data_IF_120522565193
#
_entry.id   IF_120522565193
#
_cell.length_a   1.000
_cell.length_b   1.000
_cell.length_c   1.000
_cell.angle_alpha   90.00
_cell.angle_beta   90.00
_cell.angle_gamma   90.00
#
_symmetry.space_group_name_H-M   'P 1'
#
loop_
_entity.id
_entity.type
_entity.pdbx_description
1 polymer ?
#
# COMPACT_ATOMS: atom_id res chain seq x y z
N UNK A 1 -18.17 18.62 75.73
CA UNK A 1 -18.86 17.65 75.39
C UNK A 1 -18.60 17.24 73.80
N UNK A 2 -18.34 16.21 73.52
CA UNK A 2 -18.01 15.77 72.27
C UNK A 2 -19.55 15.10 71.49
N UNK A 3 -19.76 16.00 70.20
CA UNK A 3 -21.09 15.54 69.33
C UNK A 3 -20.78 14.18 69.02
N UNK A 4 -21.96 13.10 69.34
CA UNK A 4 -22.23 11.67 68.96
C UNK A 4 -23.01 11.48 67.59
N UNK A 5 -22.31 11.35 66.64
CA UNK A 5 -22.97 11.03 65.49
C UNK A 5 -23.96 10.07 65.51
N UNK A 6 -25.18 10.80 64.79
CA UNK A 6 -26.74 10.15 64.08
C UNK A 6 -26.75 8.83 63.29
N UNK A 7 -26.46 8.07 64.15
CA UNK A 7 -26.73 6.69 62.64
C UNK A 7 -28.05 7.03 62.15
N UNK A 8 -28.16 6.87 60.89
CA UNK A 8 -28.98 6.96 59.40
C UNK A 8 -30.35 6.00 59.60
N UNK A 9 -31.22 6.26 60.01
CA UNK A 9 -32.60 5.12 60.13
C UNK A 9 -32.73 4.70 58.62
N UNK A 10 -33.39 3.17 59.33
CA UNK A 10 -33.00 2.37 58.30
C UNK A 10 -34.85 2.56 57.08
N UNK A 11 -33.79 2.36 55.71
CA UNK A 11 -34.84 2.35 54.91
C UNK A 11 -35.47 1.48 55.05
N UNK A 12 -36.94 1.93 54.57
CA UNK A 12 -38.30 1.36 54.33
C UNK A 12 -38.40 -0.32 53.18
N UNK A 13 -38.27 -1.35 53.80
CA UNK A 13 -38.51 -2.10 53.13
C UNK A 13 -39.72 -2.50 51.87
N UNK A 14 -39.72 -2.60 50.55
CA UNK A 14 -40.99 -2.90 50.16
C UNK A 14 -41.89 -4.07 50.69
N UNK A 15 -42.97 -3.80 50.63
CA UNK A 15 -44.22 -4.55 51.13
C UNK A 15 -45.06 -4.91 49.78
N UNK A 16 -44.70 -5.88 49.10
CA UNK A 16 -45.75 -6.55 48.24
C UNK A 16 -46.72 -6.99 48.29
N UNK A 17 -47.59 -6.60 47.55
CA UNK A 17 -49.07 -7.03 47.70
C UNK A 17 -49.04 -8.38 47.37
N UNK A 18 -50.37 -9.66 48.10
CA UNK A 18 -50.51 -10.75 47.67
C UNK A 18 -50.86 -11.04 46.41
N UNK A 19 -51.58 -9.85 45.50
CA UNK A 19 -51.93 -9.73 43.42
C UNK A 19 -50.55 -9.90 43.44
N UNK A 20 -49.23 -8.83 43.85
CA UNK A 20 -48.00 -8.84 43.70
C UNK A 20 -47.37 -10.30 42.96
N UNK A 21 -47.48 -11.13 44.35
CA UNK A 21 -47.15 -12.11 43.89
C UNK A 21 -47.41 -13.35 43.42
N UNK A 22 -48.68 -13.38 43.63
CA UNK A 22 -49.55 -14.27 42.34
C UNK A 22 -49.57 -13.93 40.72
N UNK A 23 -49.35 -12.93 40.27
CA UNK A 23 -48.71 -12.32 39.10
C UNK A 23 -47.81 -12.39 39.20
N UNK A 24 -46.33 -12.73 39.97
CA UNK A 24 -45.12 -12.79 39.70
C UNK A 24 -45.04 -14.80 39.39
N UNK A 25 -45.82 -15.38 39.89
CA UNK A 25 -45.52 -16.87 39.69
C UNK A 25 -46.13 -17.10 37.94
N UNK A 26 -47.39 -16.57 38.61
CA UNK A 26 -48.38 -16.92 36.86
C UNK A 26 -47.11 -16.87 35.73
N UNK A 27 -46.67 -15.40 35.64
CA UNK A 27 -45.52 -14.98 34.74
C UNK A 27 -44.42 -15.78 34.74
N UNK A 28 -44.11 -16.47 35.78
CA UNK A 28 -42.95 -17.47 35.90
C UNK A 28 -43.58 -18.40 35.02
N UNK A 29 -44.57 -18.96 35.49
CA UNK A 29 -44.76 -20.14 34.78
C UNK A 29 -45.23 -19.86 33.23
N UNK A 30 -45.96 -18.91 33.19
CA UNK A 30 -46.03 -18.98 31.53
C UNK A 30 -44.65 -18.67 30.54
N UNK A 31 -43.26 -17.86 31.22
CA UNK A 31 -42.04 -18.37 30.79
C UNK A 31 -41.60 -19.43 31.22
N UNK A 32 -41.91 -20.18 31.98
CA UNK A 32 -41.00 -21.35 31.94
C UNK A 32 -41.24 -22.78 30.80
N UNK A 33 -42.65 -22.21 30.86
CA UNK A 33 -43.34 -23.18 29.67
C UNK A 33 -42.97 -22.83 28.24
N UNK A 34 -42.81 -21.20 28.13
CA UNK A 34 -42.46 -20.80 26.63
C UNK A 34 -40.67 -21.19 26.41
N UNK A 35 -40.34 -21.25 27.41
CA UNK A 35 -38.50 -21.67 27.57
C UNK A 35 -38.38 -22.75 27.74
N UNK A 36 -39.28 -23.98 28.09
CA UNK A 36 -39.51 -25.52 28.56
C UNK A 36 -39.49 -25.52 26.65
N UNK A 37 -40.64 -25.43 26.04
CA UNK A 37 -40.95 -25.32 24.80
C UNK A 37 -40.06 -25.40 23.84
N UNK A 38 -39.35 -24.12 23.82
CA UNK A 38 -38.09 -23.43 22.84
C UNK A 38 -36.93 -24.71 23.14
N UNK A 39 -36.47 -24.51 24.35
CA UNK A 39 -35.44 -25.74 24.67
C UNK A 39 -35.74 -27.00 24.40
N UNK A 40 -36.64 -27.64 24.24
CA UNK A 40 -37.29 -28.38 23.95
C UNK A 40 -36.88 -29.15 22.63
N UNK A 41 -38.05 -27.96 21.69
CA UNK A 41 -37.35 -27.67 19.99
C UNK A 41 -36.18 -27.80 20.07
N UNK A 42 -34.93 -27.24 20.57
CA UNK A 42 -33.74 -26.78 20.54
C UNK A 42 -32.98 -28.35 20.17
N UNK A 43 -33.68 -28.54 21.46
CA UNK A 43 -32.82 -29.69 21.85
C UNK A 43 -32.81 -31.37 20.81
N UNK A 44 -34.48 -31.47 20.31
CA UNK A 44 -34.59 -32.39 19.60
C UNK A 44 -34.51 -32.18 17.77
N UNK A 45 -33.70 -30.69 17.83
CA UNK A 45 -33.29 -30.58 15.96
C UNK A 45 -34.47 -30.10 15.50
N UNK A 46 -35.92 -30.00 16.53
CA UNK A 46 -36.51 -29.40 15.27
C UNK A 46 -36.96 -28.37 15.12
N UNK A 47 -36.09 -27.23 16.04
CA UNK A 47 -36.69 -25.76 15.51
C UNK A 47 -36.83 -25.03 14.39
N UNK A 48 -35.93 -25.53 13.51
CA UNK A 48 -36.25 -25.38 12.07
C UNK A 48 -37.40 -25.60 11.67
N UNK A 49 -38.00 -26.57 11.59
CA UNK A 49 -39.27 -26.97 11.26
C UNK A 49 -40.75 -26.24 12.08
N UNK A 50 -40.51 -26.10 13.40
CA UNK A 50 -41.44 -25.71 14.15
C UNK A 50 -41.35 -24.19 13.66
N UNK A 51 -40.37 -23.71 14.15
CA UNK A 51 -40.52 -22.11 13.48
C UNK A 51 -40.88 -21.87 12.46
N UNK A 52 -40.82 -22.33 11.02
CA UNK A 52 -41.24 -22.38 9.86
C UNK A 52 -43.10 -22.36 9.54
N UNK A 53 -43.27 -23.77 10.30
CA UNK A 53 -44.25 -23.64 10.57
C UNK A 53 -45.10 -22.69 11.02
N UNK A 54 -45.04 -22.45 12.51
CA UNK A 54 -45.62 -21.03 13.43
C UNK A 54 -45.74 -19.93 12.63
N UNK A 55 -44.45 -19.30 12.28
CA UNK A 55 -44.28 -17.96 11.65
C UNK A 55 -44.21 -17.75 9.78
N UNK A 56 -43.87 -18.47 9.11
CA UNK A 56 -44.22 -18.62 7.67
C UNK A 56 -44.98 -19.45 7.01
N UNK A 57 -46.09 -18.83 7.59
CA UNK A 57 -47.82 -19.03 6.67
C UNK A 57 -47.59 -17.87 5.45
N UNK A 58 -46.51 -17.44 4.74
CA UNK A 58 -46.67 -17.00 3.17
C UNK A 58 -46.57 -17.98 2.46
N UNK A 59 -47.93 -18.87 1.82
CA UNK A 59 -47.51 -19.53 0.70
C UNK A 59 -46.97 -18.49 -0.88
N UNK A 60 -45.17 -18.76 -1.13
CA UNK A 60 -45.08 -18.87 -2.16
C UNK A 60 -45.10 -19.74 -2.58
N UNK A 61 -46.11 -20.15 -3.88
CA UNK A 61 -46.17 -21.06 -4.82
C UNK A 61 -44.80 -21.29 -5.31
N UNK A 62 -44.03 -23.37 -4.88
CA UNK A 62 -42.96 -23.64 -4.91
C UNK A 62 -43.25 -24.07 -6.55
N UNK A 63 -42.33 -23.29 -7.43
CA UNK A 63 -41.50 -23.54 -8.58
C UNK A 63 -40.69 -24.23 -8.24
N UNK A 64 -40.01 -25.71 -8.03
CA UNK A 64 -39.32 -26.57 -7.91
C UNK A 64 -38.56 -26.23 -8.90
N UNK A 65 -37.59 -25.52 -9.20
CA UNK A 65 -35.63 -25.79 -9.83
C UNK A 65 -34.95 -25.27 -8.98
N UNK A 66 -34.65 -26.41 -8.38
CA UNK A 66 -32.51 -25.88 -7.75
C UNK A 66 -31.81 -25.48 -8.37
N UNK A 67 -31.96 -24.47 -8.72
CA UNK A 67 -31.09 -23.38 -8.74
C UNK A 67 -30.82 -22.81 -7.30
N UNK A 68 -29.91 -23.79 -6.01
CA UNK A 68 -29.42 -22.93 -4.97
C UNK A 68 -28.48 -22.22 -6.13
N UNK A 69 -28.80 -21.00 -6.53
CA UNK A 69 -28.17 -19.45 -6.99
C UNK A 69 -27.35 -19.50 -5.93
N UNK A 70 -26.40 -20.20 -6.09
CA UNK A 70 -24.97 -19.51 -5.54
C UNK A 70 -24.73 -17.89 -6.27
N UNK A 71 -25.54 -17.35 -5.27
CA UNK A 71 -24.50 -15.73 -5.47
C UNK A 71 -22.95 -16.48 -4.83
N UNK A 72 -22.25 -17.20 -5.46
CA UNK A 72 -21.07 -17.73 -4.93
C UNK A 72 -20.22 -16.21 -5.67
N UNK A 73 -20.43 -15.45 -5.07
CA UNK A 73 -19.85 -14.40 -5.51
C UNK A 73 -18.90 -14.30 -6.85
N UNK A 74 -19.22 -13.90 -7.85
CA UNK A 74 -18.36 -13.73 -9.06
C UNK A 74 -16.94 -13.31 -8.57
N UNK A 75 -16.77 -12.70 -7.59
CA UNK A 75 -15.33 -11.85 -6.75
C UNK A 75 -14.90 -12.87 -6.49
N UNK A 76 -15.40 -13.81 -5.38
CA UNK A 76 -14.75 -15.09 -4.89
C UNK A 76 -13.97 -15.85 -5.72
N UNK A 77 -14.73 -16.44 -6.53
CA UNK A 77 -14.34 -17.27 -7.93
C UNK A 77 -13.39 -16.06 -8.63
N UNK A 78 -13.42 -15.03 -8.78
CA UNK A 78 -12.94 -13.93 -9.58
C UNK A 78 -11.00 -13.88 -8.77
N UNK A 79 -11.24 -14.15 -7.77
CA UNK A 79 -9.92 -13.46 -6.58
C UNK A 79 -9.04 -15.23 -6.69
N UNK A 80 -9.95 -16.36 -6.91
CA UNK A 80 -9.04 -17.66 -6.53
C UNK A 80 -8.43 -17.70 -7.87
N UNK A 81 -9.27 -17.31 -8.92
CA UNK A 81 -8.48 -17.94 -10.64
C UNK A 81 -7.08 -16.54 -10.65
N UNK A 82 -7.24 -15.13 -10.42
CA UNK A 82 -6.66 -14.58 -10.25
C UNK A 82 -4.88 -15.33 -9.84
N UNK A 83 -5.50 -15.58 -8.40
CA UNK A 83 -4.82 -15.56 -7.20
C UNK A 83 -3.49 -17.08 -8.02
N UNK A 84 -4.92 -18.38 -9.14
CA UNK A 84 -3.96 -19.58 -9.40
C UNK A 84 -2.84 -18.96 -10.58
N UNK A 85 -3.65 -17.89 -11.37
CA UNK A 85 -3.00 -17.46 -12.23
C UNK A 85 -1.52 -17.07 -11.86
N UNK A 86 -1.62 -16.12 -10.99
CA UNK A 86 -0.82 -15.26 -11.18
C UNK A 86 0.59 -15.63 -9.97
N UNK A 87 0.22 -16.21 -9.05
CA UNK A 87 1.62 -16.86 -7.86
C UNK A 87 2.55 -17.46 -8.80
N UNK A 88 2.28 -18.13 -9.92
CA UNK A 88 3.88 -18.77 -10.46
C UNK A 88 4.20 -17.20 -11.03
N UNK A 89 4.00 -16.07 -10.73
CA UNK A 89 4.82 -14.95 -11.36
C UNK A 89 5.51 -14.69 -9.79
N UNK A 90 4.54 -14.71 -9.02
CA UNK A 90 5.43 -13.98 -7.72
C UNK A 90 6.74 -14.89 -6.88
N UNK A 91 7.73 -13.85 -6.89
CA UNK A 91 9.07 -15.03 -6.05
C UNK A 91 9.36 -14.52 -4.61
N UNK A 92 9.84 -15.07 -4.23
CA UNK A 92 10.71 -14.26 -2.93
C UNK A 92 12.03 -13.85 -3.33
N UNK A 93 12.60 -13.07 -2.64
CA UNK A 93 13.88 -12.31 -2.52
C UNK A 93 14.45 -12.63 -1.47
N UNK A 94 15.39 -13.53 -1.39
CA UNK A 94 16.24 -13.64 -0.30
C UNK A 94 17.62 -12.94 -0.19
N UNK A 95 17.91 -12.27 1.06
CA UNK A 95 18.93 -11.68 0.98
C UNK A 95 20.06 -12.55 2.07
N UNK A 96 21.36 -12.83 1.84
CA UNK A 96 22.54 -13.32 2.10
C UNK A 96 23.77 -12.92 2.47
N UNK A 97 24.30 -12.62 3.59
CA UNK A 97 25.38 -12.05 3.48
C UNK A 97 26.86 -12.78 4.32
N UNK A 98 27.64 -12.81 3.99
CA UNK A 98 29.33 -13.56 4.62
C UNK A 98 28.96 -12.80 5.79
N UNK A 99 29.09 -13.42 6.43
CA UNK A 99 29.71 -12.87 8.00
C UNK A 99 31.00 -12.57 8.60
N UNK A 100 32.03 -12.90 7.93
CA UNK A 100 33.29 -12.53 7.54
C UNK A 100 33.40 -11.23 6.96
N UNK A 101 33.19 -10.87 6.53
CA UNK A 101 32.46 -9.01 5.63
C UNK A 101 32.08 -8.28 6.50
N UNK A 102 31.21 -8.95 7.64
CA UNK A 102 30.88 -8.16 8.98
C UNK A 102 31.34 -7.88 10.03
N UNK A 103 32.42 -8.44 10.22
CA UNK A 103 33.18 -8.31 11.21
C UNK A 103 34.56 -7.45 10.98
N UNK A 104 34.59 -7.10 9.61
CA UNK A 104 35.47 -6.34 9.42
C UNK A 104 35.42 -4.96 9.53
N UNK A 105 33.88 -4.49 9.60
CA UNK A 105 33.67 -3.56 9.83
C UNK A 105 33.03 -2.16 10.90
N UNK A 106 33.51 -2.74 12.02
CA UNK A 106 33.20 -2.56 13.82
C UNK A 106 32.90 -1.11 13.39
N UNK A 107 31.73 -0.68 13.42
CA UNK A 107 31.35 0.10 13.72
C UNK A 107 29.85 0.20 12.58
N UNK A 108 29.19 -0.38 12.02
CA UNK A 108 27.82 -0.25 11.16
C UNK A 108 26.88 -0.16 12.46
N UNK A 109 26.03 0.42 12.43
CA UNK A 109 24.36 0.17 12.80
C UNK A 109 23.82 -0.83 12.34
N UNK A 110 22.97 -1.36 13.02
CA UNK A 110 21.94 -2.19 12.61
C UNK A 110 20.80 -1.65 11.14
N UNK A 111 21.02 -2.35 10.02
CA UNK A 111 20.17 -2.30 9.13
C UNK A 111 18.79 -1.72 8.95
N UNK A 112 18.18 -1.18 8.26
CA UNK A 112 16.74 -1.03 8.74
C UNK A 112 15.87 -2.30 8.85
N UNK A 113 16.67 -3.73 7.71
CA UNK A 113 15.83 -4.66 7.87
C UNK A 113 15.93 -5.56 8.91
N UNK A 114 17.18 -5.53 9.41
CA UNK A 114 17.86 -6.21 11.03
C UNK A 114 16.93 -5.90 11.90
N UNK A 115 16.27 -4.66 12.02
CA UNK A 115 14.84 -3.65 12.71
C UNK A 115 13.58 -4.82 12.53
N UNK A 116 13.53 -4.95 11.50
CA UNK A 116 11.79 -5.38 11.08
C UNK A 116 12.41 -7.18 11.76
N UNK A 117 13.38 -7.82 11.18
CA UNK A 117 13.16 -9.17 11.20
C UNK A 117 14.50 -9.61 12.18
N UNK A 118 15.42 -8.93 12.99
CA UNK A 118 16.32 -9.17 13.78
C UNK A 118 15.85 -9.64 14.65
N UNK A 119 15.89 -11.11 14.55
CA UNK A 119 15.67 -11.77 16.63
C UNK A 119 17.13 -11.85 16.95
N UNK A 120 17.57 -10.69 17.69
CA UNK A 120 18.84 -10.71 18.74
C UNK A 120 19.72 -11.98 18.94
N UNK A 121 19.98 -12.54 17.93
CA UNK A 121 20.84 -13.93 18.37
C UNK A 121 22.36 -13.70 17.37
N UNK A 122 23.16 -13.86 18.08
CA UNK A 122 24.83 -13.38 17.70
C UNK A 122 24.89 -14.86 16.75
N UNK A 123 25.79 -14.16 15.84
CA UNK A 123 25.73 -14.71 14.61
C UNK A 123 27.52 -15.99 15.14
N UNK A 124 27.14 -17.18 14.33
CA UNK A 124 27.97 -18.40 14.30
C UNK A 124 28.44 -17.84 12.88
N UNK A 125 30.08 -18.19 12.87
CA UNK A 125 30.64 -18.77 11.49
C UNK A 125 30.00 -19.04 9.98
N UNK A 126 29.71 -18.67 9.13
CA UNK A 126 29.44 -18.79 7.88
C UNK A 126 28.29 -17.69 7.23
N UNK A 127 27.19 -18.12 5.77
CA UNK A 127 26.48 -17.59 5.75
C UNK A 127 25.38 -17.16 6.01
N UNK A 128 25.11 -15.95 6.53
CA UNK A 128 23.24 -15.77 7.29
C UNK A 128 22.63 -15.16 6.12
N UNK A 129 21.17 -15.88 6.35
CA UNK A 129 19.84 -14.80 5.71
C UNK A 129 19.55 -14.11 6.68
N UNK A 130 19.46 -12.75 6.13
CA UNK A 130 19.64 -11.52 6.90
C UNK A 130 17.85 -11.24 6.72
N UNK A 131 17.28 -11.92 5.72
CA UNK A 131 15.68 -11.86 6.07
C UNK A 131 15.40 -11.68 4.02
N UNK A 132 14.40 -11.03 3.99
CA UNK A 132 13.88 -11.62 2.21
C UNK A 132 12.92 -9.98 2.01
N UNK A 133 12.11 -10.58 0.74
CA UNK A 133 10.60 -9.31 0.34
C UNK A 133 10.32 -10.52 -0.70
N UNK A 134 9.71 -9.81 -1.25
CA UNK A 134 9.02 -10.55 -2.40
C UNK A 134 9.06 -9.31 -3.78
N UNK A 135 8.71 -10.21 -5.18
CA UNK A 135 9.19 -9.50 -6.38
C UNK A 135 8.36 -10.50 -7.09
N UNK A 136 7.81 -9.97 -8.49
CA UNK A 136 7.25 -10.55 -9.90
C UNK A 136 8.14 -10.91 -10.56
N UNK A 137 7.92 -11.13 -11.73
CA UNK A 137 8.64 -11.59 -12.71
C UNK A 137 8.04 -10.77 -13.89
N UNK A 138 8.67 -9.95 -14.66
CA UNK A 138 8.15 -9.04 -15.63
C UNK A 138 8.15 -9.77 -17.18
N UNK A 139 9.14 -10.42 -17.18
CA UNK A 139 9.75 -11.18 -18.66
C UNK A 139 9.72 -12.82 -18.79
N UNK A 140 9.85 -13.25 -19.39
CA UNK A 140 10.22 -14.70 -19.99
C UNK A 140 11.54 -15.06 -19.93
N UNK A 141 12.60 -14.15 -19.95
CA UNK A 141 13.71 -14.25 -19.38
C UNK A 141 14.31 -13.69 -18.58
N UNK A 142 13.48 -13.33 -17.42
CA UNK A 142 14.24 -13.52 -16.59
C UNK A 142 14.14 -11.66 -15.34
N UNK A 143 13.80 -10.77 -15.81
CA UNK A 143 13.21 -9.74 -15.10
C UNK A 143 12.58 -9.58 -14.20
N UNK A 144 12.69 -9.16 -13.23
CA UNK A 144 11.79 -8.72 -11.68
C UNK A 144 11.76 -8.12 -11.55
N UNK A 145 10.52 -7.40 -11.08
CA UNK A 145 10.50 -6.30 -10.01
C UNK A 145 10.42 -6.33 -8.77
N UNK A 146 10.98 -5.49 -7.79
CA UNK A 146 10.91 -5.26 -5.98
C UNK A 146 10.74 -4.20 -5.48
N UNK A 147 11.01 -3.72 -4.36
CA UNK A 147 11.34 -2.17 -3.61
C UNK A 147 12.78 -2.33 -3.68
N UNK A 148 13.00 -0.92 -3.64
CA UNK A 148 14.38 -0.76 -3.77
C UNK A 148 15.05 -1.50 -2.06
N UNK A 149 14.33 -0.74 -1.21
CA UNK A 149 14.85 -1.42 0.15
C UNK A 149 15.28 -2.58 0.94
N UNK A 150 14.27 -3.92 -0.39
CA UNK A 150 14.47 -5.13 -0.40
C UNK A 150 16.17 -5.20 -1.07
N UNK A 151 16.56 -4.72 -2.01
CA UNK A 151 17.65 -4.95 -2.55
C UNK A 151 18.54 -3.99 -2.30
N UNK A 152 18.89 -2.92 -1.28
CA UNK A 152 19.55 -1.48 -0.57
C UNK A 152 21.28 -2.40 0.11
N UNK A 153 21.51 -3.51 0.28
CA UNK A 153 22.55 -3.71 0.64
C UNK A 153 23.80 -4.51 -0.67
N UNK A 154 24.77 -3.31 -0.68
CA UNK A 154 25.43 -3.50 -1.68
C UNK A 154 26.36 -4.35 -1.58
N UNK A 155 26.66 -5.48 -0.35
CA UNK A 155 27.51 -6.02 -0.42
C UNK A 155 26.48 -7.24 0.69
N UNK A 156 25.10 -7.81 0.14
CA UNK A 156 24.85 -9.22 0.02
C UNK A 156 24.22 -9.39 -1.53
N UNK A 157 24.31 -10.66 -1.08
CA UNK A 157 24.35 -11.67 -2.29
C UNK A 157 22.68 -11.43 -2.04
N UNK A 158 21.99 -11.57 -3.35
CA UNK A 158 20.38 -11.86 -3.74
C UNK A 158 20.07 -13.38 -4.24
N UNK A 159 19.35 -14.07 -4.12
CA UNK A 159 18.78 -15.19 -4.53
C UNK A 159 17.26 -15.18 -4.81
N UNK A 160 16.85 -15.20 -5.30
CA UNK A 160 15.60 -15.49 -6.30
C UNK A 160 14.95 -16.70 -5.71
N UNK A 161 13.63 -16.72 -5.14
CA UNK A 161 13.60 -18.40 -4.75
C UNK A 161 11.77 -18.28 -5.82
N UNK A 162 11.55 -18.98 -6.62
CA UNK A 162 10.47 -19.07 -7.59
C UNK A 162 9.70 -20.21 -6.83
N UNK A 163 8.00 -19.94 -7.02
CA UNK A 163 7.38 -20.51 -7.08
C UNK A 163 7.42 -22.21 -7.07
N UNK A 164 8.14 -22.76 -7.61
CA UNK A 164 8.25 -24.34 -8.08
C UNK A 164 9.48 -24.68 -6.85
N UNK A 165 10.00 -23.33 -6.09
CA UNK A 165 11.33 -24.12 -5.45
C UNK A 165 12.28 -24.03 -5.88
N UNK A 166 12.45 -23.65 -7.11
CA UNK A 166 14.14 -23.53 -8.04
C UNK A 166 14.46 -21.58 -7.52
N UNK A 167 15.49 -22.32 -7.28
CA UNK A 167 16.90 -20.60 -6.58
C UNK A 167 17.64 -20.17 -7.88
N UNK A 168 17.52 -19.09 -8.13
CA UNK A 168 18.63 -18.50 -8.56
C UNK A 168 19.15 -17.01 -8.37
N UNK A 169 20.56 -17.24 -8.68
CA UNK A 169 20.94 -16.24 -8.24
C UNK A 169 20.91 -14.96 -9.14
N UNK A 170 20.55 -13.87 -8.32
CA UNK A 170 19.77 -12.12 -9.05
C UNK A 170 20.98 -11.41 -8.53
N UNK A 171 20.94 -10.47 -9.94
CA UNK A 171 21.86 -9.32 -9.91
C UNK A 171 20.90 -8.19 -9.77
N UNK A 172 20.99 -7.27 -9.10
CA UNK A 172 20.96 -6.02 -9.75
C UNK A 172 21.34 -4.90 -10.11
N UNK A 173 19.87 -4.93 -11.73
CA UNK A 173 20.32 -3.63 -12.57
C UNK A 173 20.27 -2.71 -12.49
N UNK A 174 19.17 -2.12 -12.06
CA UNK A 174 18.78 -0.63 -11.45
C UNK A 174 17.76 -0.38 -10.27
N UNK A 175 18.45 0.51 -9.25
CA UNK A 175 17.63 0.71 -8.28
C UNK A 175 17.26 2.19 -8.44
N UNK A 176 15.86 2.74 -8.40
CA UNK A 176 15.21 3.92 -8.09
C UNK A 176 14.93 4.24 -6.89
N UNK A 177 15.69 5.37 -5.80
CA UNK A 177 15.64 5.70 -5.07
C UNK A 177 14.55 6.57 -4.41
N UNK A 178 13.85 7.66 -5.59
CA UNK A 178 12.89 8.05 -5.31
C UNK A 178 11.17 7.49 -5.26
N UNK A 179 11.33 6.71 -6.19
CA UNK A 179 9.77 5.69 -6.26
C UNK A 179 10.03 4.29 -5.65
N UNK A 180 11.40 4.07 -4.82
CA UNK A 180 11.56 2.99 -3.46
C UNK A 180 11.40 1.51 -4.80
N UNK A 181 12.18 1.76 -6.09
CA UNK A 181 11.52 0.83 -6.97
C UNK A 181 13.04 -0.03 -7.72
N UNK A 182 13.14 -1.62 -7.39
CA UNK A 182 14.27 -2.10 -8.04
C UNK A 182 14.02 -3.35 -9.18
N UNK A 183 14.75 -3.04 -10.43
CA UNK A 183 14.52 -4.12 -11.22
C UNK A 183 15.86 -5.37 -11.08
N UNK A 184 15.59 -6.63 -11.07
CA UNK A 184 16.45 -7.71 -10.87
C UNK A 184 16.67 -8.37 -12.20
N UNK A 185 17.72 -9.34 -12.41
CA UNK A 185 17.52 -10.18 -13.59
C UNK A 185 18.32 -11.51 -13.02
N UNK A 186 17.92 -12.50 -13.68
CA UNK A 186 17.96 -13.82 -13.04
C UNK A 186 18.37 -14.34 -14.18
N UNK A 187 19.47 -15.75 -14.43
CA UNK A 187 19.63 -16.42 -15.68
C UNK A 187 18.38 -17.36 -15.73
N UNK A 188 17.39 -17.64 -15.92
CA UNK A 188 16.21 -18.08 -16.66
C UNK A 188 15.47 -17.86 -17.74
N UNK A 189 14.96 -19.59 -18.03
CA UNK A 189 14.26 -18.64 -19.68
C UNK A 189 12.84 -19.58 -19.29
N UNK A 190 11.62 -19.05 -20.29
CA UNK A 190 10.39 -19.52 -20.03
C UNK A 190 9.44 -19.33 -18.93
N UNK A 191 9.87 -18.29 -18.32
CA UNK A 191 9.50 -17.68 -16.66
C UNK A 191 8.03 -17.22 -17.21
N UNK A 192 7.23 -17.67 -16.35
CA UNK A 192 5.36 -17.06 -16.09
C UNK A 192 5.73 -15.47 -16.15
N UNK A 193 5.70 -14.45 -16.90
CA UNK A 193 5.25 -13.16 -16.21
C UNK A 193 4.45 -12.37 -16.61
N UNK A 194 4.15 -11.64 -15.38
CA UNK A 194 2.88 -10.97 -15.66
C UNK A 194 2.78 -9.43 -16.09
N UNK A 195 1.54 -9.09 -16.54
CA UNK A 195 1.37 -8.14 -17.27
C UNK A 195 0.95 -6.52 -16.25
N UNK A 196 1.32 -5.65 -16.88
CA UNK A 196 0.98 -4.43 -16.13
C UNK A 196 -0.69 -3.89 -16.64
N UNK A 197 -1.41 -3.53 -15.62
CA UNK A 197 -2.71 -2.57 -15.37
C UNK A 197 -2.39 -1.30 -16.04
N UNK A 198 -3.35 -0.53 -16.15
CA UNK A 198 -2.98 0.62 -15.86
C UNK A 198 -3.72 1.36 -14.71
N UNK A 199 -2.98 1.89 -13.85
CA UNK A 199 -3.10 2.56 -12.77
C UNK A 199 -3.24 4.04 -12.60
N UNK A 200 -3.87 4.64 -13.64
CA UNK A 200 -4.55 6.09 -14.08
C UNK A 200 -6.13 5.48 -13.59
N UNK A 201 -6.44 4.60 -14.45
CA UNK A 201 -7.98 4.35 -14.24
C UNK A 201 -8.45 3.58 -12.75
N UNK A 202 -7.95 3.32 -12.02
CA UNK A 202 -8.35 3.24 -10.92
C UNK A 202 -8.93 3.86 -10.07
N UNK A 203 -10.08 2.93 -9.66
CA UNK A 203 -11.56 3.60 -9.00
C UNK A 203 -11.51 3.10 -7.25
N UNK A 204 -11.58 4.68 -6.69
CA UNK A 204 -11.97 4.37 -5.46
C UNK A 204 -12.97 3.06 -4.82
N UNK A 205 -12.83 1.86 -4.08
CA UNK A 205 -13.39 0.60 -4.09
C UNK A 205 -13.45 -0.48 -4.69
N UNK A 206 -12.59 -0.38 -5.67
CA UNK A 206 -12.29 -1.02 -7.03
C UNK A 206 -11.19 -2.06 -6.02
N UNK A 207 -11.89 -3.08 -5.98
CA UNK A 207 -11.58 -4.85 -5.27
C UNK A 207 -9.75 -4.90 -5.83
N UNK A 208 -9.02 -5.33 -4.75
CA UNK A 208 -6.89 -5.46 -4.87
C UNK A 208 -6.90 -6.57 -4.56
N UNK A 209 -5.72 -7.67 -4.80
CA UNK A 209 -5.59 -8.67 -4.13
C UNK A 209 -3.74 -8.38 -4.12
N UNK A 210 -3.35 -8.31 -2.84
CA UNK A 210 -2.01 -8.15 -3.22
C UNK A 210 -1.32 -9.42 -2.83
N UNK A 211 0.00 -9.73 -3.38
CA UNK A 211 0.47 -11.35 -3.14
C UNK A 211 1.74 -11.00 -2.80
N UNK A 212 2.37 -11.97 -1.85
CA UNK A 212 3.61 -11.92 -1.23
C UNK A 212 4.15 -13.37 -1.22
N UNK A 213 5.60 -13.70 -1.16
CA UNK A 213 6.31 -14.74 -0.77
C UNK A 213 7.04 -14.46 -0.01
N UNK A 214 6.61 -14.27 1.33
CA UNK A 214 7.95 -13.92 2.68
C UNK A 214 8.87 -15.05 2.76
N UNK A 215 9.95 -14.62 3.02
CA UNK A 215 10.82 -15.71 3.02
C UNK A 215 11.13 -17.52 3.02
N UNK A 216 10.40 -17.54 1.45
CA UNK A 216 9.91 -18.52 1.42
C UNK A 216 8.85 -19.69 2.47
N UNK A 217 9.08 -19.22 3.89
CA UNK A 217 8.45 -20.52 4.40
C UNK A 217 6.69 -19.75 4.66
N UNK A 218 6.54 -18.75 4.16
CA UNK A 218 4.93 -18.15 4.04
C UNK A 218 4.56 -17.88 2.42
N UNK A 219 5.11 -19.35 1.82
CA UNK A 219 5.12 -18.55 0.40
C UNK A 219 3.05 -18.74 -0.29
N UNK A 220 3.00 -17.47 -1.08
CA UNK A 220 1.97 -17.61 -1.77
C UNK A 220 0.85 -16.64 -0.65
N UNK A 221 1.59 -15.87 0.63
CA UNK A 221 0.76 -14.93 1.21
C UNK A 221 -0.42 -14.09 0.58
N UNK A 222 -1.72 -14.28 0.30
CA UNK A 222 -2.94 -13.18 -0.34
C UNK A 222 -3.43 -12.79 0.55
N UNK A 223 -3.36 -11.45 0.78
CA UNK A 223 -4.18 -10.37 1.16
C UNK A 223 -5.49 -9.80 -0.06
N UNK A 224 -6.56 -9.49 0.39
CA UNK A 224 -7.19 -9.03 -0.09
C UNK A 224 -8.11 -7.61 0.64
N UNK A 225 -8.50 -6.25 -0.71
CA UNK A 225 -9.42 -5.25 0.08
C UNK A 225 -9.50 -4.35 -1.06
N UNK A 226 -9.41 -3.45 -1.00
CA UNK A 226 -10.17 -2.29 -1.73
C UNK A 226 -8.70 -0.93 -2.07
N UNK A 227 -9.40 -0.33 -3.14
CA UNK A 227 -8.71 0.66 -3.06
C UNK A 227 -9.18 1.59 -2.05
N UNK A 228 -8.35 2.60 -1.24
CA UNK A 228 -8.77 3.45 -0.42
C UNK A 228 -8.63 4.95 -0.19
N UNK A 229 -7.51 5.03 -1.63
CA UNK A 229 -7.12 6.38 -1.55
C UNK A 229 -6.04 6.35 -3.23
N UNK A 230 -6.41 7.26 -3.86
CA UNK A 230 -5.53 7.22 -4.55
C UNK A 230 -4.52 9.06 -4.49
N UNK A 231 -3.59 8.89 -5.37
CA UNK A 231 -2.42 10.03 -5.18
C UNK A 231 -1.61 10.54 -3.93
N UNK A 232 -2.04 9.52 -2.95
CA UNK A 232 -1.19 9.88 -1.90
C UNK A 232 0.37 10.03 -2.05
N UNK A 233 0.36 11.55 -0.79
CA UNK A 233 1.47 11.43 -0.35
C UNK A 233 2.20 10.91 0.68
N UNK A 234 2.93 9.81 0.89
CA UNK A 234 3.25 9.12 1.95
C UNK A 234 5.16 9.41 2.54
N UNK A 235 5.51 9.34 3.36
CA UNK A 235 6.92 9.64 4.11
C UNK A 235 6.95 7.89 4.89
N UNK A 236 8.38 6.95 3.94
CA UNK A 236 8.20 5.51 4.30
C UNK A 236 9.66 5.97 4.81
N UNK A 237 9.81 5.07 5.74
CA UNK A 237 11.03 4.49 6.55
C UNK A 237 11.07 4.83 8.18
N UNK A 238 11.99 4.27 8.80
CA UNK A 238 12.62 3.39 9.60
C UNK A 238 12.82 4.66 11.26
N UNK A 239 13.03 6.08 10.56
CA UNK A 239 13.71 7.04 11.14
C UNK A 239 15.07 7.73 11.48
N UNK A 240 15.74 6.54 10.76
CA UNK A 240 17.03 6.85 10.39
C UNK A 240 17.37 7.31 8.41
N UNK A 241 16.69 6.15 7.38
CA UNK A 241 15.88 7.33 6.49
C UNK A 241 14.72 7.22 6.34
N UNK A 242 14.03 8.30 5.44
CA UNK A 242 12.95 8.41 4.91
C UNK A 242 12.95 8.90 3.57
N UNK A 243 11.97 7.68 2.74
CA UNK A 243 11.69 8.35 1.51
C UNK A 243 10.06 8.68 1.38
N UNK A 244 9.85 9.85 0.40
CA UNK A 244 8.80 10.11 0.47
C UNK A 244 8.42 9.89 -1.15
N UNK A 245 7.10 8.95 -1.15
CA UNK A 245 7.08 8.33 -2.24
C UNK A 245 5.57 9.37 -2.65
N UNK A 246 5.52 9.92 -3.58
CA UNK A 246 4.76 10.30 -4.11
C UNK A 246 3.32 9.51 -4.86
N UNK A 247 1.98 10.21 -5.07
CA UNK A 247 0.86 9.66 -5.76
C UNK A 247 0.71 7.89 -5.40
N UNK A 248 1.00 7.32 -4.15
CA UNK A 248 0.84 6.00 -3.20
C UNK A 248 -0.57 5.72 -3.92
N UNK A 249 -0.64 4.96 -3.82
CA UNK A 249 -2.14 4.09 -4.06
C UNK A 249 -2.46 3.36 -2.42
N UNK A 250 -3.52 3.64 -2.08
CA UNK A 250 -3.76 3.59 -0.80
C UNK A 250 -4.66 2.09 -0.81
N UNK A 251 -4.32 1.20 0.12
CA UNK A 251 -5.16 -0.02 0.17
C UNK A 251 -5.53 -0.36 1.96
N UNK A 252 -7.03 -1.22 1.79
CA UNK A 252 -6.72 -1.90 3.00
C UNK A 252 -6.38 -3.28 3.27
N UNK A 253 -5.95 -3.32 2.10
CA UNK A 253 -5.25 -5.17 1.83
C UNK A 253 -4.07 -5.37 2.76
N UNK A 254 -4.27 -5.81 3.80
CA UNK A 254 -3.07 -5.80 4.32
C UNK A 254 -1.33 -6.25 3.97
N UNK A 255 -0.91 -4.93 3.82
CA UNK A 255 0.39 -4.86 3.68
C UNK A 255 1.40 -5.21 4.74
N UNK A 256 2.10 -5.75 4.93
CA UNK A 256 3.04 -6.50 6.03
C UNK A 256 4.69 -6.75 5.11
N UNK A 257 5.48 -6.69 6.62
CA UNK A 257 6.63 -7.53 5.89
C UNK A 257 6.41 -8.59 5.42
N UNK A 258 7.00 -9.16 4.07
CA UNK A 258 7.08 -10.40 3.44
C UNK A 258 6.28 -10.19 2.29
N UNK A 259 5.33 -9.32 1.76
CA UNK A 259 4.53 -8.91 0.90
C UNK A 259 5.17 -7.54 0.40
N UNK A 260 5.97 -6.53 0.96
CA UNK A 260 6.65 -5.85 0.27
C UNK A 260 7.69 -6.09 -0.87
N UNK A 261 7.65 -5.68 -2.06
CA UNK A 261 7.59 -5.79 -3.56
C UNK A 261 7.54 -6.75 -4.52
N UNK A 262 5.89 -7.34 -4.35
CA UNK A 262 4.94 -8.11 -4.66
C UNK A 262 4.05 -7.01 -5.27
N UNK A 263 3.07 -7.91 -6.06
CA UNK A 263 2.30 -7.15 -6.95
C UNK A 263 1.09 -6.62 -6.34
N UNK A 264 0.26 -5.60 -6.20
CA UNK A 264 -0.81 -5.87 -5.71
C UNK A 264 -1.92 -5.02 -7.32
N UNK A 265 -2.97 -6.57 -7.49
CA UNK A 265 -3.42 -6.88 -8.68
C UNK A 265 -5.09 -6.23 -8.70
N UNK A 266 -5.41 -5.97 -9.82
CA UNK A 266 -7.10 -5.94 -10.34
C UNK A 266 -7.39 -8.11 -10.21
N UNK A 267 -8.71 -7.78 -10.51
CA UNK A 267 -9.86 -8.86 -10.56
C UNK A 267 -9.35 -9.60 -12.19
N UNK A 268 -8.69 -8.85 -12.99
CA UNK A 268 -7.94 -9.28 -14.43
C UNK A 268 -6.71 -10.10 -14.14
N UNK A 269 -6.17 -10.15 -13.12
CA UNK A 269 -4.48 -10.73 -12.84
C UNK A 269 -3.57 -9.64 -13.28
N UNK A 270 -3.94 -8.23 -13.51
CA UNK A 270 -3.18 -7.51 -13.68
C UNK A 270 -2.47 -6.95 -12.41
N UNK A 271 -1.02 -6.37 -12.59
CA UNK A 271 -0.11 -5.46 -11.60
C UNK A 271 -0.70 -4.08 -11.73
N UNK A 272 -1.30 -3.60 -10.69
CA UNK A 272 -1.88 -1.94 -10.75
C UNK A 272 -0.85 -0.80 -9.59
N UNK A 273 0.13 -1.97 -8.82
CA UNK A 273 0.95 -1.31 -8.24
C UNK A 273 1.88 -2.36 -7.37
N UNK A 274 2.90 -2.07 -6.86
CA UNK A 274 3.89 -2.65 -6.29
C UNK A 274 3.90 -1.96 -4.12
N UNK A 275 3.45 -3.84 -4.24
CA UNK A 275 2.91 -3.44 -2.44
C UNK A 275 4.59 -3.18 -1.59
N UNK A 276 4.49 -1.93 -0.99
CA UNK A 276 5.08 -1.09 -0.05
C UNK A 276 4.69 -1.11 1.40
N UNK A 277 5.22 -1.74 2.31
CA UNK A 277 4.85 -1.48 3.79
C UNK A 277 6.01 -0.76 4.17
N UNK A 278 4.57 0.57 4.74
CA UNK A 278 4.81 1.76 5.10
C UNK A 278 4.19 1.93 6.55
N UNK A 279 5.13 2.41 7.47
CA UNK A 279 5.03 2.87 9.18
C UNK A 279 3.81 2.32 10.14
N UNK A 280 4.49 1.77 10.90
CA UNK A 280 3.91 1.61 12.18
C UNK A 280 2.68 2.24 12.68
N UNK A 281 2.10 3.54 12.48
CA UNK A 281 1.34 4.41 12.69
C UNK A 281 -0.70 4.39 12.66
N UNK A 282 -0.68 3.54 11.73
CA UNK A 282 -2.15 3.12 11.46
C UNK A 282 -2.32 1.70 10.93
N UNK A 283 -3.50 1.14 11.56
CA UNK A 283 -3.67 0.12 11.47
C UNK A 283 -4.23 -0.41 10.23
N UNK A 284 -4.69 -1.18 9.42
CA UNK A 284 -5.16 -1.79 8.55
C UNK A 284 -4.93 -0.42 6.83
N UNK A 285 -3.95 0.24 6.75
CA UNK A 285 -3.30 1.32 5.87
C UNK A 285 -1.89 0.60 5.37
N UNK A 286 -2.24 0.12 4.34
CA UNK A 286 -1.21 -0.32 2.84
C UNK A 286 -1.14 0.61 2.07
N UNK A 287 -0.24 0.68 1.16
CA UNK A 287 0.43 1.45 -0.03
C UNK A 287 1.05 0.84 -0.60
N UNK A 288 0.64 0.88 -2.01
CA UNK A 288 1.36 0.23 -3.16
C UNK A 288 2.20 1.54 -4.10
N UNK A 289 3.26 1.51 -4.54
CA UNK A 289 3.62 2.48 -5.88
C UNK A 289 2.83 1.76 -7.16
N UNK A 290 2.29 3.08 -8.03
CA UNK A 290 1.73 3.38 -9.38
C UNK A 290 2.46 2.17 -10.39
N UNK A 291 1.39 1.29 -10.95
CA UNK A 291 2.06 0.34 -11.85
C UNK A 291 2.49 0.67 -12.96
N UNK A 292 1.90 2.18 -13.43
CA UNK A 292 2.73 2.87 -14.87
C UNK A 292 3.72 3.65 -14.55
N UNK A 293 4.38 3.96 -12.95
CA UNK A 293 5.52 4.23 -12.88
C UNK A 293 6.49 3.07 -12.59
N UNK A 294 5.95 1.63 -12.45
CA UNK A 294 6.78 0.83 -12.31
C UNK A 294 7.65 0.16 -13.61
N UNK A 295 6.06 0.36 -14.47
CA UNK A 295 6.47 0.06 -16.08
C UNK A 295 7.39 1.05 -16.82
N UNK A 296 7.08 1.90 -16.13
CA UNK A 296 8.13 3.37 -16.43
C UNK A 296 9.76 2.81 -16.35
N UNK A 297 10.13 2.21 -15.06
CA UNK A 297 11.09 1.92 -14.68
C UNK A 297 11.62 0.40 -15.38
N UNK A 298 10.67 0.07 -15.63
CA UNK A 298 11.59 -1.50 -16.42
C UNK A 298 11.22 -1.32 -17.59
N UNK A 299 10.65 -0.88 -18.56
CA UNK A 299 10.55 -0.14 -20.17
C UNK A 299 11.94 0.41 -20.47
N UNK A 300 12.48 1.43 -19.37
CA UNK A 300 13.61 2.30 -19.01
C UNK A 300 14.58 1.35 -19.20
N UNK A 301 15.14 0.25 -17.77
CA UNK A 301 16.01 -0.74 -17.99
C UNK A 301 16.05 -1.39 -18.43
N UNK A 302 15.16 -2.40 -19.25
CA UNK A 302 15.19 -3.21 -20.80
C UNK A 302 15.59 -2.26 -21.92
N UNK A 303 15.29 -1.30 -22.46
CA UNK A 303 16.01 -0.19 -23.15
C UNK A 303 17.37 -0.05 -23.34
N UNK A 304 17.50 0.16 -21.90
CA UNK A 304 18.61 1.10 -21.77
C UNK A 304 19.96 0.77 -20.65
N UNK A 305 19.49 -0.36 -20.05
CA UNK A 305 20.09 -1.11 -18.84
C UNK A 305 20.15 -0.48 -17.31
N UNK A 306 19.30 1.19 -17.62
CA UNK A 306 19.37 1.93 -16.06
C UNK A 306 18.18 2.70 -16.53
N UNK A 307 18.15 3.26 -15.11
CA UNK A 307 16.61 4.14 -14.97
C UNK A 307 17.38 5.48 -15.43
N UNK A 308 16.50 6.25 -16.76
CA UNK A 308 16.43 7.40 -17.40
C UNK A 308 15.57 7.75 -16.75
N UNK A 309 15.34 9.41 -15.83
CA UNK A 309 14.31 10.25 -15.41
C UNK A 309 14.53 11.29 -16.01
N UNK A 310 13.15 11.89 -16.69
CA UNK A 310 13.22 13.01 -16.70
C UNK A 310 13.10 14.11 -15.28
N UNK A 311 14.00 15.34 -15.52
CA UNK A 311 14.03 16.24 -14.78
C UNK A 311 13.51 17.76 -15.15
N UNK A 312 12.63 18.52 -14.62
CA UNK A 312 12.58 19.84 -14.76
C UNK A 312 13.44 20.64 -13.84
N UNK A 313 14.30 20.52 -12.90
CA UNK A 313 14.96 21.27 -12.33
C UNK A 313 14.85 22.04 -11.35
N UNK A 314 13.54 22.22 -10.41
CA UNK A 314 13.04 23.06 -9.87
C UNK A 314 12.76 22.40 -8.03
N UNK A 315 13.21 23.05 -7.60
CA UNK A 315 12.68 22.34 -6.00
C UNK A 315 11.31 23.64 -5.43
N UNK A 316 10.39 22.60 -5.45
CA UNK A 316 9.29 23.24 -4.83
C UNK A 316 8.40 22.77 -3.66
N UNK A 317 7.36 23.60 -2.87
CA UNK A 317 6.60 23.09 -1.92
C UNK A 317 4.72 23.10 -2.99
N UNK A 318 4.20 22.13 -2.58
CA UNK A 318 2.76 22.59 -3.11
C UNK A 318 1.76 23.43 -2.29
N UNK A 319 1.08 24.14 -2.96
CA UNK A 319 0.40 25.60 -2.56
C UNK A 319 -0.79 24.64 -1.53
N UNK A 320 -0.50 24.70 -0.03
CA UNK A 320 -2.26 24.43 0.92
C UNK A 320 -2.49 25.32 1.24
N UNK A 321 -3.56 25.41 1.63
CA UNK A 321 -4.53 26.63 2.04
C UNK A 321 -4.02 27.05 3.70
N UNK A 322 -3.23 26.50 4.12
CA UNK A 322 -2.06 26.91 5.52
C UNK A 322 -1.20 27.69 4.76
N UNK A 323 -0.45 27.04 3.50
CA UNK A 323 0.51 28.03 2.92
C UNK A 323 -0.10 29.29 1.90
N UNK A 324 -1.38 29.57 1.91
CA UNK A 324 -1.88 30.56 0.82
C UNK A 324 -1.90 31.60 2.06
N UNK A 325 -2.77 31.50 3.02
CA UNK A 325 -3.01 32.22 4.24
C UNK A 325 -1.82 33.22 4.88
N UNK A 326 -0.76 31.85 5.45
CA UNK A 326 0.79 32.67 5.84
C UNK A 326 1.18 33.20 4.64
N UNK A 327 1.69 33.32 3.95
CA UNK A 327 2.45 33.90 2.81
C UNK A 327 1.46 35.03 1.93
N UNK A 328 0.03 34.99 2.10
CA UNK A 328 -0.71 35.70 1.76
C UNK A 328 -0.81 35.43 -0.47
N UNK A 329 -0.92 34.42 -0.75
CA UNK A 329 -0.93 34.03 -2.33
C UNK A 329 -2.29 34.41 -2.66
N UNK A 330 -2.01 34.74 -3.91
CA UNK A 330 -4.07 34.72 -4.60
C UNK A 330 -4.20 33.89 -4.91
N UNK A 331 -3.66 32.45 -4.78
CA UNK A 331 -4.00 31.07 -5.39
C UNK A 331 -4.00 30.31 -4.40
N UNK A 332 -4.91 29.00 -4.12
CA UNK A 332 -4.83 28.01 -3.73
C UNK A 332 -4.81 26.52 -4.23
N UNK A 333 -3.86 27.11 -5.08
CA UNK A 333 -3.43 25.41 -5.85
C UNK A 333 -2.37 25.77 -6.41
N UNK A 334 -1.52 24.99 -7.13
CA UNK A 334 -0.09 24.99 -7.93
C UNK A 334 1.12 24.47 -6.86
N UNK A 335 2.32 24.63 -7.59
CA UNK A 335 3.45 24.72 -6.90
C UNK A 335 3.87 26.06 -6.36
N UNK A 336 4.88 26.02 -4.94
CA UNK A 336 5.37 27.27 -5.60
C UNK A 336 6.92 26.87 -5.75
N UNK A 337 7.74 27.73 -6.52
CA UNK A 337 8.88 27.11 -6.53
C UNK A 337 9.98 28.19 -5.41
N UNK A 338 10.65 27.04 -4.56
CA UNK A 338 11.57 27.73 -3.63
C UNK A 338 12.44 26.91 -3.13
N UNK A 339 13.73 27.92 -2.85
CA UNK A 339 14.95 27.05 -2.10
C UNK A 339 14.64 26.19 -0.77
N UNK A 340 15.52 24.96 -0.98
CA UNK A 340 15.77 24.35 0.45
C UNK A 340 15.74 25.21 1.56
N UNK A 341 16.58 24.13 2.81
CA UNK A 341 16.57 25.15 3.96
C UNK A 341 18.23 25.68 4.18
N UNK A 342 18.66 25.06 2.94
CA UNK A 342 20.76 25.81 3.37
C UNK A 342 20.73 26.60 1.52
N UNK A 343 22.03 27.09 1.94
CA UNK A 343 22.19 28.10 1.02
C UNK A 343 22.46 27.44 -0.63
N UNK A 344 22.89 26.07 -0.43
CA UNK A 344 23.57 25.07 -1.98
C UNK A 344 22.00 24.64 -2.35
N UNK A 345 21.11 24.54 -1.39
CA UNK A 345 19.77 24.25 -2.41
C UNK A 345 18.73 25.06 -2.61
N UNK A 346 19.56 25.59 -4.05
CA UNK A 346 19.03 26.42 -4.93
C UNK A 346 17.52 25.56 -5.10
N UNK A 347 16.73 27.04 -5.53
CA UNK A 347 14.88 27.21 -6.17
C UNK A 347 14.85 26.40 -7.94
N UNK A 348 15.82 26.67 -8.40
CA UNK A 348 16.41 26.29 -10.08
C UNK A 348 17.67 25.89 -10.13
N UNK A 349 17.47 24.48 -10.57
CA UNK A 349 19.12 24.22 -10.89
C UNK A 349 19.87 25.06 -12.02
N UNK A 350 20.78 25.61 -11.98
CA UNK A 350 21.63 26.35 -13.12
C UNK A 350 21.75 25.68 -14.65
N UNK A 351 21.03 26.09 -15.20
CA UNK A 351 21.76 25.68 -16.50
C UNK A 351 20.69 24.35 -17.33
N UNK A 352 19.79 24.04 -16.04
CA UNK A 352 18.70 22.64 -16.28
C UNK A 352 17.71 23.53 -17.18
N UNK A 353 16.60 22.49 -17.08
CA UNK A 353 15.32 22.73 -18.08
C UNK A 353 14.52 23.72 -17.41
N UNK A 354 14.22 23.72 -16.13
CA UNK A 354 13.66 25.39 -15.82
C UNK A 354 14.52 26.94 -15.68
N UNK A 355 15.61 26.45 -15.66
CA UNK A 355 16.56 27.96 -16.35
C UNK A 355 16.17 28.24 -17.57
N UNK A 356 16.40 27.19 -18.51
CA UNK A 356 16.44 27.51 -19.63
C UNK A 356 15.18 28.10 -20.13
N UNK A 357 13.60 27.87 -19.81
CA UNK A 357 12.80 28.37 -19.56
C UNK A 357 12.31 29.33 -18.78
N UNK A 358 13.15 29.97 -18.58
CA UNK A 358 13.13 31.21 -17.81
C UNK A 358 12.34 31.48 -16.31
N UNK A 359 11.91 30.25 -15.53
CA UNK A 359 11.50 30.63 -14.29
C UNK A 359 12.37 31.01 -13.54
N UNK A 360 11.55 31.50 -12.10
CA UNK A 360 11.88 32.25 -11.32
C UNK A 360 11.85 31.39 -9.96
N UNK A 361 12.57 31.89 -8.85
CA UNK A 361 12.42 31.28 -7.42
C UNK A 361 10.96 32.54 -6.75
N UNK A 362 10.09 31.60 -6.45
CA UNK A 362 9.23 32.29 -5.77
C UNK A 362 7.70 32.53 -7.34
N UNK A 363 8.27 31.50 -8.40
CA UNK A 363 6.94 31.46 -9.32
C UNK A 363 6.15 30.42 -8.80
N UNK A 364 5.15 30.37 -9.15
CA UNK A 364 4.13 29.37 -9.20
C UNK A 364 3.59 28.68 -10.10
N UNK A 365 3.70 27.18 -10.57
CA UNK A 365 3.42 26.61 -11.64
C UNK A 365 2.24 26.38 -10.86
N UNK A 366 1.05 26.36 -11.74
CA UNK A 366 -0.28 26.26 -11.60
C UNK A 366 -0.88 25.07 -12.35
N UNK A 367 -0.11 24.55 -14.07
CA UNK A 367 -0.67 24.11 -14.64
C UNK A 367 0.07 23.25 -15.35
N UNK A 368 0.47 22.20 -15.87
CA UNK A 368 1.52 21.35 -16.73
C UNK A 368 0.73 20.40 -17.92
N UNK A 369 1.14 21.15 -19.30
CA UNK A 369 -0.26 20.89 -20.83
C UNK A 369 -1.82 20.57 -19.73
N UNK A 370 -2.27 21.72 -19.36
CA UNK A 370 -3.74 21.68 -18.83
C UNK A 370 -3.94 20.89 -17.92
N UNK A 371 -3.05 19.72 -17.37
CA UNK A 371 -3.61 19.34 -15.80
C UNK A 371 -3.09 20.39 -14.87
N UNK A 372 -4.06 20.93 -13.94
CA UNK A 372 -3.96 21.46 -12.84
C UNK A 372 -2.69 20.92 -12.10
N UNK A 373 -2.28 21.12 -11.24
CA UNK A 373 -1.43 20.68 -9.99
C UNK A 373 -2.36 20.94 -9.26
N UNK A 374 -2.26 20.21 -8.19
CA UNK A 374 -2.92 19.98 -6.72
C UNK A 374 -2.62 18.46 -6.49
N UNK A 375 -3.31 18.21 -4.88
CA UNK A 375 -3.47 17.28 -4.81
C UNK A 375 -3.02 15.70 -5.27
N UNK A 376 -3.79 15.72 -6.15
CA UNK A 376 -4.16 14.40 -6.95
C UNK A 376 -3.23 14.22 -8.11
N UNK A 377 -2.57 15.87 -8.55
CA UNK A 377 -1.89 15.57 -9.56
C UNK A 377 -0.74 16.82 -9.39
N UNK A 378 0.55 16.04 -9.07
CA UNK A 378 1.81 16.80 -8.33
C UNK A 378 2.72 16.85 -9.88
N UNK A 379 3.35 17.60 -9.40
CA UNK A 379 4.50 18.47 -10.83
C UNK A 379 5.46 17.49 -10.54
N UNK A 380 5.51 16.21 -10.12
CA UNK A 380 6.84 15.24 -10.09
C UNK A 380 5.77 14.19 -11.07
N UNK A 381 4.54 14.34 -10.55
CA UNK A 381 4.28 13.03 -11.08
C UNK A 381 3.63 13.35 -12.53
N UNK A 382 3.84 14.21 -12.62
CA UNK A 382 3.59 14.91 -13.99
C UNK A 382 4.35 14.99 -15.18
N UNK A 383 5.55 14.85 -14.17
CA UNK A 383 6.98 14.99 -14.91
C UNK A 383 7.37 13.57 -15.22
N UNK A 384 7.02 12.36 -14.25
CA UNK A 384 7.40 11.02 -14.64
C UNK A 384 6.45 10.80 -15.41
N UNK A 385 5.36 10.78 -16.08
CA UNK A 385 4.41 10.66 -17.28
C UNK A 385 5.34 10.86 -18.30
N UNK A 386 6.53 11.84 -18.37
CA UNK A 386 7.04 11.58 -19.49
C UNK A 386 8.43 11.21 -19.91
N UNK A 387 9.43 11.54 -21.37
CA UNK A 387 10.77 10.92 -21.19
C UNK A 387 11.57 12.12 -21.29
N UNK A 388 12.82 12.19 -20.94
CA UNK A 388 13.96 13.43 -21.41
C UNK A 388 13.37 13.25 -22.75
N UNK A 389 13.93 14.19 -23.25
CA UNK A 389 13.71 15.03 -24.46
C UNK A 389 12.22 15.95 -24.80
N UNK A 390 11.27 15.18 -24.07
CA UNK A 390 9.83 15.57 -24.13
C UNK A 390 9.46 17.54 -24.00
N UNK A 391 9.22 18.27 -24.47
CA UNK A 391 8.49 19.23 -24.36
C UNK A 391 7.45 19.32 -23.43
N UNK A 392 7.14 20.21 -22.71
CA UNK A 392 6.33 20.49 -21.68
C UNK A 392 5.84 22.10 -21.62
N UNK A 393 4.78 22.06 -21.43
CA UNK A 393 4.01 23.66 -21.33
C UNK A 393 3.62 23.74 -19.70
N UNK A 394 4.06 24.39 -19.11
CA UNK A 394 3.67 25.39 -17.98
C UNK A 394 2.99 26.33 -17.73
N UNK A 395 2.09 26.55 -17.15
CA UNK A 395 0.82 27.63 -16.61
C UNK A 395 1.75 28.30 -15.38
N UNK A 396 2.33 29.20 -15.74
CA UNK A 396 3.28 30.06 -14.50
C UNK A 396 2.60 31.39 -14.15
N UNK A 397 2.19 31.59 -12.89
CA UNK A 397 2.11 32.66 -12.10
C UNK A 397 3.29 33.39 -11.73
N UNK A 398 3.76 34.42 -12.15
CA UNK A 398 4.81 35.05 -12.15
C UNK A 398 4.97 36.75 -11.81
N UNK A 399 5.59 37.46 -10.50
CA UNK A 399 5.09 38.68 -9.96
C UNK A 399 3.44 38.87 -10.23
N UNK A 400 2.92 38.10 -9.78
CA UNK A 400 1.77 38.19 -10.23
C UNK A 400 0.84 38.11 -11.15
N UNK A 401 1.50 37.80 -12.43
CA UNK A 401 0.60 37.64 -14.06
C UNK A 401 0.78 36.28 -14.61
N UNK A 402 -0.22 35.80 -14.97
CA UNK A 402 -0.11 34.23 -15.49
C UNK A 402 0.75 34.91 -16.89
N UNK A 403 1.55 33.61 -17.05
CA UNK A 403 2.51 33.41 -18.53
C UNK A 403 2.26 31.87 -18.81
N UNK A 404 2.46 31.93 -19.84
CA UNK A 404 2.93 30.23 -20.30
C UNK A 404 4.28 30.21 -20.59
N UNK A 405 4.84 29.01 -19.96
CA UNK A 405 6.12 28.75 -20.03
C UNK A 405 6.53 27.22 -21.03
N UNK A 406 7.73 27.52 -21.56
CA UNK A 406 7.89 26.08 -22.35
C UNK A 406 8.97 25.60 -21.94
N UNK A 407 9.29 24.18 -21.30
CA UNK A 407 10.27 23.60 -21.21
C UNK A 407 10.62 22.07 -21.59
N UNK A 408 11.80 22.45 -22.51
CA UNK A 408 12.03 20.66 -21.96
C UNK A 408 13.03 19.73 -21.43
N UNK A 409 12.18 18.90 -21.35
CA UNK A 409 12.71 18.14 -19.80
C UNK A 409 14.20 17.31 -20.22
N UNK A 410 14.96 17.32 -19.34
CA UNK A 410 16.55 16.68 -19.92
C UNK A 410 16.19 15.29 -18.65
N UNK A 411 17.64 14.42 -19.04
CA UNK A 411 17.72 13.64 -18.44
C UNK A 411 18.29 13.86 -16.74
N UNK A 412 17.86 13.56 -15.82
CA UNK A 412 18.72 13.36 -13.87
C UNK A 412 19.44 12.51 -14.32
N UNK A 413 20.97 13.47 -14.20
CA UNK A 413 22.03 12.55 -13.98
C UNK A 413 22.64 12.93 -13.00
N UNK A 414 22.58 11.61 -12.09
CA UNK A 414 22.99 11.58 -10.76
C UNK A 414 24.77 11.79 -10.85
#
# INVERSE_FOLDING_TARGET
MPDTPMTPAPKPQPRYTQSALTLAVILSLILGTIGGALGGAFASGNFDSWFNRTFNKTSVASSSSGSSTTLKVEEESATIDVVEKVQKSVVSIIITKDLSKIYNQSGAGLSPFDLFFGNGQQPSEGTKELGGGSGFILSADGYIMTNKHVVDDAQADYTVLTNDAKSYSAKVIATDPVNDLAVLKIDAKDLPAIEFGNSEDLQIGQTVIAIGNALGEYRNTVTKGVVSGLARRITAGDGQSSETLENAIQTDAAINPGNSGGPLLNLAGQVIGVNVAVSQQGQLIGFAIPANQANTVFESVKKTGRIVRPYLGVRYIPITKALKDQNKLSVDYGVLIQRGTTKDELAIIPGGPADKAGLQENDIILEINGVKLDTEHSLAGEIQKRAPGDTITLKVLSKGQEKTVTATLEEYKQ
#
